data_IF_732602103909
#
_entry.id   IF_732602103909
#
_cell.length_a   1.000
_cell.length_b   1.000
_cell.length_c   1.000
_cell.angle_alpha   90.00
_cell.angle_beta   90.00
_cell.angle_gamma   90.00
#
_symmetry.space_group_name_H-M   'P 1'
#
loop_
_entity.id
_entity.type
_entity.pdbx_description
1 polymer ?
#
# COMPACT_ATOMS: atom_id res chain seq x y z
N UNK A 1 0.71 -8.32 -25.53
CA UNK A 1 -0.50 -8.74 -25.06
C UNK A 1 -0.92 -7.34 -24.55
N UNK A 2 -1.74 -6.58 -25.02
CA UNK A 2 -2.40 -5.58 -24.71
C UNK A 2 -3.61 -6.46 -24.16
N UNK A 3 -3.87 -6.03 -22.58
CA UNK A 3 -4.64 -6.33 -21.88
C UNK A 3 -6.37 -5.72 -22.75
N UNK A 4 -7.12 -6.69 -22.98
CA UNK A 4 -8.20 -6.62 -23.58
C UNK A 4 -9.78 -6.15 -22.61
N UNK A 5 -9.57 -4.71 -22.32
CA UNK A 5 -10.20 -4.24 -20.80
C UNK A 5 -10.94 -3.35 -21.58
N UNK A 6 -12.45 -3.20 -21.24
CA UNK A 6 -13.37 -2.37 -22.15
C UNK A 6 -13.19 -1.10 -21.64
N UNK A 7 -13.23 -0.25 -22.86
CA UNK A 7 -13.13 1.14 -22.43
C UNK A 7 -13.78 2.03 -20.83
N UNK A 8 -12.94 2.82 -19.59
CA UNK A 8 -13.52 3.26 -18.74
C UNK A 8 -13.21 1.75 -17.86
N UNK A 9 -12.52 0.76 -18.20
CA UNK A 9 -12.51 -0.07 -17.00
C UNK A 9 -11.17 0.08 -16.52
N UNK A 10 -10.72 1.06 -14.86
CA UNK A 10 -9.71 0.76 -14.13
C UNK A 10 -9.31 0.04 -13.00
N UNK A 11 -8.22 -0.06 -12.59
CA UNK A 11 -7.62 -0.53 -11.23
C UNK A 11 -7.79 0.26 -10.11
N UNK A 12 -9.41 -0.09 -9.86
CA UNK A 12 -9.93 -0.28 -8.37
C UNK A 12 -10.43 -1.21 -7.17
N UNK A 13 -9.23 -1.39 -6.86
CA UNK A 13 -9.66 -2.74 -5.83
C UNK A 13 -10.03 -2.62 -4.72
N UNK A 14 -10.54 -3.27 -3.99
CA UNK A 14 -10.83 -3.45 -2.68
C UNK A 14 -9.78 -3.40 -1.30
N UNK A 15 -9.58 -3.08 -0.72
CA UNK A 15 -8.95 -3.31 0.72
C UNK A 15 -8.34 -4.93 0.91
N UNK A 16 -9.45 -5.80 0.89
CA UNK A 16 -9.86 -6.98 0.91
C UNK A 16 -9.19 -7.80 -0.40
N UNK A 17 -9.21 -7.24 -1.81
CA UNK A 17 -8.33 -7.61 -3.06
C UNK A 17 -7.03 -7.07 -2.45
N UNK A 18 -6.29 -6.25 -2.41
CA UNK A 18 -4.72 -5.39 -2.29
C UNK A 18 -4.20 -6.56 -1.19
N UNK A 19 -4.79 -6.95 0.06
CA UNK A 19 -4.35 -7.89 0.56
C UNK A 19 -4.28 -9.71 0.27
N UNK A 20 -5.61 -9.78 0.28
CA UNK A 20 -6.05 -10.98 -0.06
C UNK A 20 -6.01 -11.72 -1.37
N UNK A 21 -5.47 -10.74 -2.45
CA UNK A 21 -5.21 -11.51 -3.84
C UNK A 21 -3.59 -11.00 -3.99
N UNK A 22 -3.87 -9.71 -4.37
CA UNK A 22 -2.27 -9.21 -4.42
C UNK A 22 -1.32 -9.04 -3.64
N UNK A 23 -1.29 -8.86 -2.53
CA UNK A 23 -0.27 -8.78 -1.56
C UNK A 23 0.22 -10.28 -1.36
N UNK A 24 -0.98 -11.14 -1.26
CA UNK A 24 -0.84 -12.31 -0.40
C UNK A 24 0.19 -12.96 -1.80
N UNK A 25 -0.54 -13.33 -3.27
CA UNK A 25 -0.12 -13.65 -4.01
C UNK A 25 1.62 -13.65 -4.41
N UNK A 26 1.97 -12.43 -4.30
CA UNK A 26 3.23 -11.47 -4.49
C UNK A 26 4.30 -12.27 -3.05
N UNK A 27 3.69 -12.20 -2.03
CA UNK A 27 4.42 -12.73 -1.12
C UNK A 27 4.39 -14.78 -1.13
N UNK A 28 3.54 -15.04 -1.86
CA UNK A 28 3.48 -16.28 -2.27
C UNK A 28 4.23 -16.67 -3.35
N UNK A 29 5.12 -15.85 -3.99
CA UNK A 29 5.45 -15.76 -6.11
C UNK A 29 4.67 -15.86 -6.63
N UNK A 30 3.47 -16.61 -6.50
CA UNK A 30 2.76 -16.25 -7.30
C UNK A 30 2.61 -15.22 -8.50
N UNK A 31 2.40 -15.88 -9.83
CA UNK A 31 2.36 -14.93 -11.07
C UNK A 31 0.97 -14.23 -10.89
N UNK A 32 0.85 -13.16 -10.91
CA UNK A 32 -0.44 -11.91 -11.09
C UNK A 32 -0.50 -11.83 -12.57
N UNK A 33 -1.91 -12.03 -13.08
CA UNK A 33 -2.36 -11.89 -14.49
C UNK A 33 -1.93 -10.66 -14.87
N UNK A 34 -1.71 -9.51 -13.97
CA UNK A 34 -1.70 -7.84 -14.44
C UNK A 34 -0.72 -7.20 -13.97
N UNK A 35 0.50 -6.53 -14.89
CA UNK A 35 1.37 -6.13 -14.35
C UNK A 35 0.83 -4.86 -14.19
N UNK A 36 -0.27 -4.13 -13.11
CA UNK A 36 -0.66 -3.22 -12.59
C UNK A 36 0.32 -2.49 -11.83
N UNK A 37 1.11 -3.37 -10.68
CA UNK A 37 1.46 -2.74 -9.42
C UNK A 37 3.12 -2.73 -9.33
N UNK A 38 3.90 -2.00 -10.26
CA UNK A 38 5.21 -1.99 -10.15
C UNK A 38 5.67 -2.09 -8.85
N UNK A 39 6.96 -2.98 -8.64
CA UNK A 39 8.06 -3.03 -7.31
C UNK A 39 8.75 -1.82 -7.65
N UNK A 40 8.69 -1.20 -6.58
CA UNK A 40 9.16 -0.08 -6.06
C UNK A 40 9.97 -0.06 -4.90
N UNK A 41 11.17 0.17 -4.72
CA UNK A 41 11.81 0.10 -3.64
C UNK A 41 11.59 1.45 -2.89
N UNK A 42 11.21 1.47 -1.76
CA UNK A 42 10.00 2.65 -0.78
C UNK A 42 11.42 3.49 0.07
N UNK A 43 12.73 1.90 0.37
CA UNK A 43 13.78 2.80 1.45
C UNK A 43 14.67 3.16 0.56
N UNK A 44 14.96 3.10 -0.97
CA UNK A 44 16.23 3.96 -1.54
C UNK A 44 15.52 4.89 -2.62
N UNK A 45 14.35 5.28 -2.25
CA UNK A 45 13.45 6.19 -3.08
C UNK A 45 13.31 7.40 -2.69
N UNK A 46 13.75 8.43 -2.49
CA UNK A 46 13.00 9.79 -1.71
C UNK A 46 11.43 10.29 -2.32
N UNK A 47 10.76 10.18 -0.84
CA UNK A 47 8.98 10.20 -1.53
C UNK A 47 8.63 11.14 -2.47
N UNK A 48 9.84 12.29 -2.77
CA UNK A 48 9.69 12.94 -4.05
C UNK A 48 10.00 12.38 -5.48
N UNK A 49 11.00 11.87 -5.05
CA UNK A 49 11.43 10.49 -6.78
C UNK A 49 10.10 10.39 -7.49
N UNK A 50 8.76 9.63 -6.69
CA UNK A 50 7.74 9.49 -7.12
C UNK A 50 7.26 10.13 -8.43
N UNK A 51 7.34 11.77 -7.97
CA UNK A 51 7.01 12.91 -9.02
C UNK A 51 7.76 14.21 -8.72
N UNK A 52 9.00 14.52 -9.17
CA UNK A 52 9.62 15.51 -9.60
C UNK A 52 9.31 16.92 -8.88
N UNK A 53 9.16 17.02 -7.64
CA UNK A 53 9.32 18.25 -6.75
C UNK A 53 10.36 18.52 -5.51
N UNK A 54 11.46 18.93 -5.97
CA UNK A 54 12.35 19.24 -4.90
C UNK A 54 11.90 20.05 -3.84
N UNK A 55 11.65 19.51 -2.53
CA UNK A 55 11.55 20.09 -1.16
C UNK A 55 10.91 19.15 -0.33
N UNK A 56 12.36 18.28 0.69
CA UNK A 56 12.33 17.43 1.73
C UNK A 56 11.26 17.25 2.30
N UNK A 57 10.24 16.24 2.03
CA UNK A 57 9.54 15.73 2.27
C UNK A 57 9.20 14.35 3.21
N UNK A 58 8.80 14.66 4.28
CA UNK A 58 9.42 13.91 5.82
C UNK A 58 7.76 13.07 5.96
N UNK A 59 8.35 11.79 5.86
CA UNK A 59 6.28 11.00 6.58
C UNK A 59 6.35 10.80 7.85
N UNK A 60 4.90 11.21 8.16
CA UNK A 60 5.15 11.40 10.12
C UNK A 60 3.39 10.32 9.35
N UNK A 61 3.34 9.20 10.47
CA UNK A 61 2.26 8.05 10.41
C UNK A 61 1.43 9.28 11.52
N UNK A 62 0.42 8.76 10.64
CA UNK A 62 -0.84 9.21 11.56
C UNK A 62 -2.33 8.65 11.21
N UNK A 63 -2.34 8.10 11.87
CA UNK A 63 -3.16 6.59 11.88
C UNK A 63 -2.93 5.52 13.09
N UNK A 64 -4.23 5.14 13.72
CA UNK A 64 -4.17 3.79 13.97
C UNK A 64 -4.68 2.92 13.05
N UNK A 65 -3.77 2.05 13.17
CA UNK A 65 -3.72 0.74 12.21
C UNK A 65 -5.68 0.04 11.84
N UNK A 66 -5.91 -0.17 11.02
CA UNK A 66 -7.26 -0.37 10.74
C UNK A 66 -7.20 -1.64 10.03
N UNK A 67 -7.93 -2.56 10.74
CA UNK A 67 -7.88 -4.17 10.66
C UNK A 67 -8.61 -4.24 9.46
N UNK A 68 -8.43 -5.48 8.45
CA UNK A 68 -8.74 -5.89 6.89
C UNK A 68 -9.25 -6.92 7.46
N UNK A 69 -10.56 -7.68 6.65
CA UNK A 69 -10.94 -9.03 6.70
C UNK A 69 -11.66 -9.46 5.81
N UNK A 70 -11.42 -10.61 5.35
CA UNK A 70 -12.24 -11.23 4.25
C UNK A 70 -13.51 -12.46 4.56
N UNK A 71 -14.64 -12.33 4.74
CA UNK A 71 -15.37 -13.06 5.36
C UNK A 71 -15.24 -13.19 6.99
N UNK A 72 -14.72 -12.28 7.75
CA UNK A 72 -14.70 -12.32 8.90
C UNK A 72 -13.39 -12.87 9.28
N UNK A 73 -12.47 -13.30 8.43
CA UNK A 73 -11.15 -13.93 8.96
C UNK A 73 -10.06 -12.40 8.57
N UNK A 74 -9.45 -12.18 9.74
CA UNK A 74 -8.95 -11.47 9.25
C UNK A 74 -7.56 -11.69 8.67
N UNK A 75 -7.50 -10.43 7.57
CA UNK A 75 -6.53 -11.06 6.67
C UNK A 75 -5.11 -9.78 6.61
N UNK A 76 -5.02 -8.76 7.59
CA UNK A 76 -3.83 -7.58 7.68
C UNK A 76 -4.83 -6.62 8.07
N UNK A 77 -3.38 -5.58 7.84
CA UNK A 77 -3.51 -4.44 8.37
C UNK A 77 -3.38 -3.09 7.52
N UNK A 78 -4.69 -2.02 7.13
CA UNK A 78 -3.92 -1.02 6.67
C UNK A 78 -3.51 0.46 7.08
N UNK A 79 -2.39 0.88 6.86
CA UNK A 79 -2.18 2.27 7.81
C UNK A 79 -1.90 2.97 6.64
N UNK A 80 -2.72 4.45 7.33
CA UNK A 80 -2.64 5.60 6.48
C UNK A 80 -1.29 6.39 6.69
N UNK A 81 -0.18 6.94 5.79
CA UNK A 81 0.58 7.95 6.31
C UNK A 81 0.14 9.14 5.40
N UNK A 82 0.51 10.26 6.02
CA UNK A 82 0.83 11.30 5.89
C UNK A 82 1.86 12.00 5.26
N UNK A 83 1.93 12.77 4.28
CA UNK A 83 3.20 13.27 4.64
C UNK A 83 3.46 14.94 4.49
N UNK A 84 4.52 15.27 4.93
CA UNK A 84 4.72 16.56 5.48
C UNK A 84 5.87 16.94 4.84
N UNK A 85 5.38 18.63 4.20
CA UNK A 85 6.37 19.40 3.46
C UNK A 85 7.55 20.15 4.24
N UNK A 86 8.46 19.72 4.83
CA UNK A 86 9.65 20.77 5.42
C UNK A 86 9.89 20.11 7.14
N UNK A 87 10.87 21.26 7.18
CA UNK A 87 11.75 20.83 8.60
C UNK A 87 10.98 21.33 9.87
N UNK A 88 10.66 21.09 10.47
CA UNK A 88 10.51 21.63 12.50
C UNK A 88 10.97 22.88 12.48
N UNK A 89 10.46 24.31 12.90
CA UNK A 89 9.59 24.28 13.16
C UNK A 89 8.46 24.50 12.01
N UNK A 90 8.95 24.70 10.86
CA UNK A 90 7.83 25.04 9.83
C UNK A 90 7.08 23.97 9.09
N UNK A 91 6.63 23.15 9.62
CA UNK A 91 6.42 21.64 8.92
C UNK A 91 4.81 21.43 8.61
N UNK A 92 4.85 21.56 7.19
CA UNK A 92 3.23 21.74 6.75
C UNK A 92 2.79 20.51 6.28
N UNK A 93 1.76 20.42 6.63
CA UNK A 93 0.84 19.06 5.98
C UNK A 93 0.87 18.70 4.56
N UNK A 94 0.73 18.12 3.92
CA UNK A 94 0.48 17.83 2.35
C UNK A 94 -0.39 17.04 2.27
N UNK A 95 -1.09 16.95 0.90
CA UNK A 95 -2.22 16.45 0.62
C UNK A 95 -2.06 14.93 0.05
N UNK A 96 -0.31 14.43 0.19
CA UNK A 96 0.22 13.63 -0.27
C UNK A 96 -0.12 12.29 0.97
N UNK A 97 -1.09 11.27 0.24
CA UNK A 97 -1.26 10.03 1.02
C UNK A 97 -0.97 8.91 0.60
N UNK A 98 -0.53 7.64 1.53
CA UNK A 98 0.38 6.63 1.54
C UNK A 98 -0.73 5.22 2.43
N UNK A 99 -1.32 4.34 1.69
CA UNK A 99 -2.02 3.77 2.27
C UNK A 99 -1.30 2.48 2.56
N UNK A 100 -0.35 2.10 3.44
CA UNK A 100 0.37 0.99 3.78
C UNK A 100 -0.40 -0.23 4.12
N UNK A 101 -0.11 -1.69 3.65
CA UNK A 101 -0.92 -2.87 3.66
C UNK A 101 0.31 -3.94 4.09
N UNK A 102 -0.42 -4.58 5.29
CA UNK A 102 0.37 -5.63 5.46
C UNK A 102 -0.54 -6.64 5.70
N UNK A 103 0.31 -7.95 5.40
CA UNK A 103 -0.66 -9.09 5.82
C UNK A 103 -0.82 -9.83 7.37
N UNK A 104 -1.67 -10.52 7.42
CA UNK A 104 -1.64 -10.92 8.87
C UNK A 104 -0.74 -12.78 8.43
N UNK A 105 0.00 -12.65 9.52
CA UNK A 105 0.75 -14.45 9.74
C UNK A 105 -0.13 -15.13 9.52
N UNK A 106 -0.22 -16.27 9.14
CA UNK A 106 -0.87 -17.49 8.91
C UNK A 106 -0.60 -18.29 10.32
N UNK A 107 0.04 -17.40 11.00
CA UNK A 107 0.16 -18.67 12.17
C UNK A 107 -0.90 -18.54 13.65
N UNK A 108 -1.76 -18.76 13.16
CA UNK A 108 -3.26 -19.09 13.87
C UNK A 108 -3.41 -20.69 13.18
N UNK A 109 -2.33 -21.68 13.67
CA UNK A 109 -2.66 -23.04 13.51
C UNK A 109 -1.88 -23.43 14.73
N UNK A 110 -3.05 -23.72 15.47
CA UNK A 110 -2.87 -24.69 16.89
C UNK A 110 -1.97 -24.54 17.35
N UNK A 111 -2.17 -23.63 18.81
CA UNK A 111 -0.75 -24.58 19.51
C UNK A 111 -1.13 -25.77 19.92
N UNK A 112 -0.03 -26.75 19.96
CA UNK A 112 -0.38 -27.85 20.76
C UNK A 112 0.27 -28.60 21.98
#
# INVERSE_FOLDING_TARGET
MESCVPPGFRFHPTDEELIGYYLRKKVASQKIDLDVIREIDLYRIEPWDLQDAGSSMKRKMSGRDKAVYDKAKLIGMRKTLVFYKGGAPNRQKSDWIMHEYRLESDENGTPQ
#
